data_IF_536175292425
#
_entry.id   IF_536175292425
#
_cell.length_a   1.000
_cell.length_b   1.000
_cell.length_c   1.000
_cell.angle_alpha   90.00
_cell.angle_beta   90.00
_cell.angle_gamma   90.00
#
_symmetry.space_group_name_H-M   'P 1'
#
loop_
_entity.id
_entity.type
_entity.pdbx_description
1 polymer ?
#
# COMPACT_ATOMS: atom_id res chain seq x y z
N UNK A 1 -0.98 -18.26 -30.28
CA UNK A 1 -1.56 -19.06 -29.36
C UNK A 1 -1.59 -18.85 -27.74
N UNK A 2 -0.39 -18.53 -27.27
CA UNK A 2 -0.09 -18.69 -25.92
C UNK A 2 -1.07 -17.69 -25.22
N UNK A 3 -1.11 -16.29 -25.94
CA UNK A 3 -2.12 -15.56 -25.78
C UNK A 3 -3.67 -15.85 -25.13
N UNK A 4 -3.94 -16.55 -26.38
CA UNK A 4 -5.60 -16.94 -25.89
C UNK A 4 -5.52 -17.87 -24.29
N UNK A 5 -4.68 -18.96 -24.45
CA UNK A 5 -4.68 -19.73 -23.37
C UNK A 5 -4.47 -19.04 -21.98
N UNK A 6 -3.31 -17.83 -22.09
CA UNK A 6 -3.27 -17.00 -20.84
C UNK A 6 -3.63 -15.94 -20.41
N UNK A 7 -4.95 -15.50 -20.19
CA UNK A 7 -5.44 -13.85 -19.78
C UNK A 7 -4.73 -13.18 -19.19
N UNK A 8 -3.49 -13.58 -17.72
CA UNK A 8 -2.99 -12.83 -16.86
C UNK A 8 -1.65 -12.59 -17.64
N UNK A 9 -1.31 -11.55 -17.49
CA UNK A 9 -0.16 -10.51 -18.04
C UNK A 9 1.08 -11.24 -17.51
N UNK A 10 1.16 -11.12 -16.03
CA UNK A 10 1.97 -11.40 -15.28
C UNK A 10 2.29 -12.97 -15.27
N UNK A 11 1.65 -13.54 -15.41
CA UNK A 11 1.72 -15.25 -16.13
C UNK A 11 1.82 -15.56 -17.25
N UNK A 12 2.06 -14.62 -17.82
CA UNK A 12 1.94 -15.03 -19.52
C UNK A 12 3.69 -14.25 -19.79
N UNK A 13 4.03 -12.85 -19.15
CA UNK A 13 5.67 -12.89 -19.61
C UNK A 13 6.23 -14.04 -18.33
N UNK A 14 5.87 -14.75 -17.37
CA UNK A 14 6.88 -15.34 -16.84
C UNK A 14 6.49 -16.89 -17.41
N UNK A 15 5.70 -17.71 -18.51
CA UNK A 15 5.90 -18.75 -19.44
C UNK A 15 6.79 -18.07 -20.44
N UNK A 16 6.59 -17.22 -20.80
CA UNK A 16 7.13 -16.84 -22.27
C UNK A 16 8.42 -16.72 -21.90
N UNK A 17 9.28 -16.25 -20.63
CA UNK A 17 10.63 -15.86 -20.40
C UNK A 17 11.23 -17.65 -19.97
N UNK A 18 10.08 -18.35 -19.69
CA UNK A 18 10.31 -19.99 -19.23
C UNK A 18 10.32 -21.02 -21.05
N UNK A 19 9.42 -21.09 -21.69
CA UNK A 19 9.31 -21.15 -22.83
C UNK A 19 10.56 -21.51 -23.72
N UNK A 20 10.73 -19.93 -24.02
CA UNK A 20 11.70 -19.96 -24.98
C UNK A 20 11.48 -19.85 -26.07
N UNK A 21 12.30 -20.81 -26.67
CA UNK A 21 12.21 -21.62 -27.86
C UNK A 21 11.60 -22.92 -28.22
N UNK A 22 10.72 -23.12 -28.93
CA UNK A 22 9.89 -24.32 -29.20
C UNK A 22 10.85 -25.74 -28.89
N UNK A 23 12.15 -25.53 -29.36
CA UNK A 23 12.46 -27.16 -29.91
C UNK A 23 13.33 -27.32 -28.30
N UNK A 24 13.33 -26.43 -27.50
CA UNK A 24 14.12 -26.49 -25.87
C UNK A 24 13.02 -26.77 -25.24
N UNK A 25 11.76 -27.31 -25.47
CA UNK A 25 10.30 -27.61 -24.51
C UNK A 25 10.50 -29.45 -24.58
N UNK A 26 11.18 -29.40 -22.57
CA UNK A 26 11.45 -30.29 -22.17
C UNK A 26 10.80 -30.59 -21.03
N UNK A 27 10.49 -31.94 -20.24
CA UNK A 27 9.70 -32.31 -19.21
C UNK A 27 9.81 -31.08 -17.91
N UNK A 28 10.94 -30.74 -18.00
CA UNK A 28 11.72 -29.87 -17.10
C UNK A 28 11.02 -28.28 -17.17
N UNK A 29 10.82 -27.68 -18.75
CA UNK A 29 9.95 -26.53 -18.48
C UNK A 29 8.38 -27.06 -18.47
N UNK A 30 7.81 -28.03 -18.18
CA UNK A 30 6.73 -28.43 -18.22
C UNK A 30 6.38 -28.26 -16.54
N UNK A 31 7.71 -28.69 -15.61
CA UNK A 31 7.45 -28.99 -14.00
C UNK A 31 7.22 -27.24 -13.82
N UNK A 32 8.41 -26.25 -14.33
CA UNK A 32 8.27 -25.04 -14.15
C UNK A 32 6.90 -24.20 -14.76
N UNK A 33 6.41 -24.00 -15.95
CA UNK A 33 5.22 -23.92 -16.10
C UNK A 33 3.81 -24.35 -14.97
N UNK A 34 3.93 -25.86 -14.81
CA UNK A 34 3.23 -26.31 -13.44
C UNK A 34 3.45 -24.93 -12.35
N UNK A 35 3.92 -24.82 -11.56
CA UNK A 35 4.79 -24.36 -10.18
C UNK A 35 4.08 -22.85 -11.05
N UNK A 36 4.50 -22.08 -12.07
CA UNK A 36 3.56 -21.00 -12.25
C UNK A 36 2.31 -20.77 -12.53
N UNK A 37 1.52 -21.32 -13.01
CA UNK A 37 0.23 -21.59 -13.56
C UNK A 37 -0.93 -22.17 -12.79
N UNK A 38 -0.05 -23.10 -11.78
CA UNK A 38 -1.32 -23.73 -10.60
C UNK A 38 -2.71 -24.28 -11.58
N UNK A 39 -2.35 -24.44 -12.91
CA UNK A 39 -3.56 -25.03 -13.45
C UNK A 39 -2.66 -26.23 -14.46
N UNK A 40 -3.31 -27.55 -14.22
CA UNK A 40 -2.90 -28.21 -14.84
C UNK A 40 -3.27 -28.38 -16.08
N UNK A 41 -4.58 -28.53 -16.51
CA UNK A 41 -5.45 -27.93 -17.69
C UNK A 41 -4.77 -27.26 -18.99
N UNK A 42 -4.33 -25.72 -18.32
CA UNK A 42 -3.62 -25.16 -19.11
C UNK A 42 -2.48 -25.18 -19.40
N UNK A 43 -1.54 -25.87 -18.48
CA UNK A 43 -0.37 -26.60 -19.08
C UNK A 43 -0.02 -27.45 -20.05
N UNK A 44 -1.46 -28.52 -20.11
CA UNK A 44 -1.97 -29.29 -21.42
C UNK A 44 -1.84 -28.78 -22.51
N UNK A 45 -3.04 -27.59 -22.09
CA UNK A 45 -2.94 -27.12 -23.64
C UNK A 45 -1.79 -25.87 -24.12
N UNK A 46 -1.34 -25.63 -23.48
CA UNK A 46 0.52 -25.05 -23.71
C UNK A 46 0.92 -26.34 -24.20
N UNK A 47 0.88 -27.60 -23.66
CA UNK A 47 1.63 -28.36 -24.52
C UNK A 47 1.17 -29.19 -25.76
N UNK A 48 -0.04 -29.12 -25.90
CA UNK A 48 -0.80 -29.50 -27.31
C UNK A 48 -0.46 -28.32 -28.35
N UNK A 49 -1.00 -27.06 -27.91
CA UNK A 49 -0.18 -26.08 -28.65
C UNK A 49 0.74 -25.55 -29.15
N UNK A 50 1.92 -26.08 -28.36
CA UNK A 50 3.41 -26.39 -29.16
C UNK A 50 3.66 -27.46 -29.61
N UNK A 51 2.40 -28.70 -29.54
CA UNK A 51 2.72 -29.10 -30.64
C UNK A 51 1.97 -28.95 -31.95
N UNK A 52 0.95 -28.17 -32.40
CA UNK A 52 0.37 -27.89 -32.79
C UNK A 52 0.62 -26.41 -33.83
N UNK A 53 1.34 -25.96 -33.04
CA UNK A 53 1.91 -24.21 -33.62
C UNK A 53 2.46 -24.54 -35.35
N UNK A 54 2.21 -23.62 -35.87
CA UNK A 54 2.71 -23.00 -37.17
C UNK A 54 3.33 -21.93 -37.06
N UNK A 55 4.14 -21.50 -35.85
CA UNK A 55 4.55 -20.30 -35.57
C UNK A 55 5.95 -20.40 -36.66
N UNK A 56 6.59 -19.10 -36.78
CA UNK A 56 7.68 -18.51 -37.54
C UNK A 56 9.08 -18.87 -36.09
N UNK A 57 9.89 -19.56 -36.84
CA UNK A 57 11.23 -19.75 -36.10
C UNK A 57 11.88 -17.99 -35.52
N UNK A 58 12.46 -17.86 -34.53
CA UNK A 58 12.86 -16.76 -33.36
C UNK A 58 14.47 -16.68 -33.75
N UNK A 59 14.71 -15.85 -34.52
CA UNK A 59 16.53 -15.57 -34.41
C UNK A 59 16.84 -15.64 -32.91
N UNK A 60 18.49 -16.25 -32.56
CA UNK A 60 18.93 -15.43 -31.67
C UNK A 60 19.05 -14.67 -31.14
N UNK A 61 18.89 -13.23 -32.23
CA UNK A 61 19.06 -12.26 -31.19
C UNK A 61 17.80 -11.93 -30.76
N UNK A 62 17.22 -11.58 -31.66
CA UNK A 62 15.32 -11.78 -31.07
C UNK A 62 15.10 -12.19 -29.90
N UNK A 63 15.09 -13.67 -30.06
CA UNK A 63 15.22 -14.59 -28.26
C UNK A 63 16.15 -13.65 -27.29
N UNK A 64 17.63 -13.00 -27.53
CA UNK A 64 17.71 -12.38 -26.46
C UNK A 64 17.69 -11.50 -26.05
N UNK A 65 17.09 -10.57 -26.82
CA UNK A 65 16.10 -9.05 -26.56
C UNK A 65 14.82 -9.61 -25.81
N UNK A 66 14.04 -10.51 -26.26
CA UNK A 66 13.06 -11.21 -25.26
C UNK A 66 13.06 -11.49 -24.39
N UNK A 67 14.01 -12.12 -23.44
CA UNK A 67 14.95 -12.59 -22.62
C UNK A 67 14.40 -11.61 -21.67
N UNK A 68 15.69 -10.49 -21.82
CA UNK A 68 15.71 -9.49 -21.57
C UNK A 68 14.46 -8.60 -21.08
N UNK A 69 13.89 -8.37 -22.10
CA UNK A 69 12.93 -7.72 -21.68
C UNK A 69 11.85 -8.11 -20.83
N UNK A 70 11.36 -9.58 -20.70
CA UNK A 70 10.57 -10.21 -19.68
C UNK A 70 11.43 -10.55 -18.85
N UNK A 71 12.93 -10.32 -18.20
CA UNK A 71 13.39 -10.22 -17.24
C UNK A 71 12.88 -8.79 -16.48
N UNK A 72 13.47 -7.91 -17.44
CA UNK A 72 13.08 -6.73 -17.12
C UNK A 72 11.24 -6.48 -16.43
N UNK A 73 10.51 -7.12 -17.13
CA UNK A 73 8.97 -6.80 -16.73
C UNK A 73 9.29 -7.37 -15.51
N UNK A 74 9.35 -8.63 -15.31
CA UNK A 74 9.25 -9.20 -14.48
C UNK A 74 9.61 -8.74 -12.76
N UNK A 75 10.83 -8.10 -12.86
CA UNK A 75 11.77 -7.64 -12.12
C UNK A 75 10.69 -5.73 -11.46
N UNK A 76 9.81 -5.47 -12.58
CA UNK A 76 8.95 -4.30 -12.32
C UNK A 76 8.01 -4.70 -11.73
N UNK A 77 7.54 -6.10 -12.06
CA UNK A 77 6.50 -6.47 -11.11
C UNK A 77 6.69 -6.50 -10.10
N UNK A 78 7.90 -7.39 -9.73
CA UNK A 78 8.05 -8.00 -8.04
C UNK A 78 8.18 -6.43 -6.95
N UNK A 79 8.98 -5.25 -8.02
CA UNK A 79 8.81 -4.20 -7.39
C UNK A 79 7.35 -3.27 -7.15
N UNK A 80 6.79 -3.70 -8.34
CA UNK A 80 5.26 -3.18 -8.03
C UNK A 80 4.69 -3.85 -6.71
N UNK A 81 4.93 -5.27 -6.23
CA UNK A 81 4.47 -5.83 -5.28
C UNK A 81 4.84 -5.56 -4.39
N UNK A 82 6.24 -5.23 -4.16
CA UNK A 82 6.90 -4.78 -2.90
C UNK A 82 6.14 -3.44 -2.49
N UNK A 83 6.58 -2.38 -3.23
CA UNK A 83 5.94 -1.16 -3.16
C UNK A 83 3.96 -1.26 -2.50
N UNK A 84 3.42 -1.83 -3.33
CA UNK A 84 2.45 -2.18 -2.43
C UNK A 84 2.10 -2.57 -1.16
N UNK A 85 3.16 -3.97 -0.34
CA UNK A 85 3.00 -4.19 0.29
C UNK A 85 3.70 -3.08 1.71
N UNK A 86 4.61 -2.26 0.99
CA UNK A 86 5.77 -1.31 1.77
C UNK A 86 4.14 0.17 2.08
N UNK A 87 3.30 0.52 0.98
CA UNK A 87 2.47 1.38 1.30
C UNK A 87 1.24 0.60 2.45
N UNK A 88 1.33 -0.56 2.22
CA UNK A 88 0.08 -1.34 3.39
C UNK A 88 0.26 -1.37 4.87
N UNK A 89 1.72 -1.17 4.91
CA UNK A 89 2.40 -1.22 5.94
C UNK A 89 2.77 0.15 6.88
N UNK A 90 2.90 1.10 5.74
CA UNK A 90 2.96 2.41 6.18
C UNK A 90 1.50 3.09 6.76
N UNK A 91 0.61 2.57 5.69
CA UNK A 91 -0.98 3.36 5.59
C UNK A 91 -1.46 2.25 7.47
N UNK A 92 -1.16 1.19 7.46
CA UNK A 92 -1.24 0.73 8.99
C UNK A 92 -0.87 1.35 9.78
N UNK A 93 0.31 2.27 9.83
CA UNK A 93 1.29 2.59 10.84
C UNK A 93 0.50 4.05 10.74
N UNK A 94 0.44 4.98 9.75
CA UNK A 94 -0.33 5.53 9.55
C UNK A 94 -1.61 6.56 9.78
N UNK A 95 -2.33 5.72 9.38
CA UNK A 95 -3.60 5.61 9.38
C UNK A 95 -4.71 4.59 8.98
N UNK A 96 -4.87 3.87 9.85
CA UNK A 96 -5.46 2.50 10.07
C UNK A 96 -7.14 2.55 10.04
N UNK A 97 -7.78 3.39 10.88
CA UNK A 97 -9.21 3.59 10.51
C UNK A 97 -9.69 3.85 9.21
N UNK A 98 -8.57 5.06 7.97
CA UNK A 98 -9.11 5.19 6.71
C UNK A 98 -8.33 4.17 6.18
N UNK A 99 -7.52 3.31 6.32
CA UNK A 99 -6.99 2.27 5.80
C UNK A 99 -8.43 1.32 5.42
N UNK A 100 -8.60 1.26 7.22
CA UNK A 100 -9.97 -0.17 7.12
C UNK A 100 -11.02 0.58 6.14
N UNK A 101 -11.59 1.90 6.35
CA UNK A 101 -12.43 1.95 5.74
C UNK A 101 -12.96 1.99 3.95
N UNK A 102 -11.55 2.44 3.45
CA UNK A 102 -11.49 3.04 1.58
C UNK A 102 -10.66 1.99 1.67
N UNK A 103 -9.22 1.18 2.11
CA UNK A 103 -8.66 0.61 1.88
C UNK A 103 -7.21 1.36 1.45
N UNK A 104 -6.11 0.99 1.58
CA UNK A 104 -4.96 1.50 2.01
C UNK A 104 -4.32 2.50 0.19
N UNK A 105 -4.86 2.08 -0.86
CA UNK A 105 -4.44 2.42 -1.94
C UNK A 105 -4.73 3.72 -2.31
N UNK A 106 -6.39 3.83 -2.25
CA UNK A 106 -6.84 4.95 -1.79
C UNK A 106 -6.95 5.68 -1.26
N UNK A 107 -6.93 5.44 0.24
CA UNK A 107 -6.16 6.03 1.47
C UNK A 107 -4.93 7.04 1.01
N UNK A 108 -4.10 6.10 0.53
CA UNK A 108 -2.45 6.83 0.03
C UNK A 108 -2.87 7.90 -0.81
N UNK A 109 -3.31 7.56 -1.85
CA UNK A 109 -3.69 8.94 -2.64
C UNK A 109 -4.30 9.93 -2.19
N UNK A 110 -5.03 9.92 -1.55
CA UNK A 110 -5.95 11.07 -0.90
C UNK A 110 -5.24 11.97 0.39
N UNK A 111 -4.54 11.47 0.64
CA UNK A 111 -3.45 11.55 1.63
C UNK A 111 -2.34 12.51 0.46
N UNK A 112 -1.95 11.74 -0.02
CA UNK A 112 -0.92 12.26 -1.03
C UNK A 112 -1.56 13.54 -1.78
N UNK A 113 -2.44 13.72 -2.31
CA UNK A 113 -3.43 14.61 -2.78
C UNK A 113 -3.44 15.94 -2.09
N UNK A 114 -3.69 15.66 -0.53
CA UNK A 114 -3.75 16.83 0.11
C UNK A 114 -2.75 17.30 0.70
N UNK A 115 -1.30 16.72 0.47
CA UNK A 115 0.04 16.64 0.80
C UNK A 115 0.46 15.94 2.27
N UNK A 116 -0.50 16.20 3.06
CA UNK A 116 -0.40 15.67 4.44
C UNK A 116 -1.48 15.00 5.27
N UNK A 117 -1.72 14.51 6.16
CA UNK A 117 -2.69 13.57 6.93
C UNK A 117 -3.25 14.74 7.62
N UNK A 118 -2.47 15.77 8.05
CA UNK A 118 -2.99 16.87 9.32
C UNK A 118 -3.88 17.97 8.18
N UNK A 119 -3.58 17.95 7.09
CA UNK A 119 -4.56 18.86 6.10
C UNK A 119 -5.48 18.00 5.25
N UNK A 120 -5.40 16.43 5.14
CA UNK A 120 -6.55 15.90 5.16
C UNK A 120 -7.78 16.26 5.89
N UNK A 121 -7.35 15.80 7.55
CA UNK A 121 -8.25 16.11 8.53
C UNK A 121 -8.86 17.76 8.41
N UNK A 122 -8.29 18.52 7.82
CA UNK A 122 -9.10 19.43 7.95
C UNK A 122 -9.81 19.90 6.96
N UNK A 123 -9.59 18.98 5.94
CA UNK A 123 -10.47 19.39 4.68
C UNK A 123 -12.05 18.68 5.28
N UNK A 124 -12.88 19.82 4.30
CA UNK A 124 -14.11 19.25 4.58
C UNK A 124 -14.99 18.30 4.13
N UNK A 125 -15.55 17.30 4.33
CA UNK A 125 -16.37 16.05 3.44
C UNK A 125 -16.56 16.55 2.15
N UNK A 126 -17.33 17.77 2.07
CA UNK A 126 -17.44 18.56 0.34
C UNK A 126 -16.15 18.46 -0.49
N UNK A 127 -15.07 18.72 0.16
CA UNK A 127 -13.80 19.08 -0.53
C UNK A 127 -12.74 17.23 -0.41
N UNK A 128 -13.30 16.64 0.10
CA UNK A 128 -12.87 15.12 0.42
C UNK A 128 -13.38 14.55 -0.74
N UNK A 129 -15.30 14.60 -1.16
CA UNK A 129 -15.50 14.22 -2.43
C UNK A 129 -15.19 14.04 -3.82
N UNK A 130 -15.18 15.45 -4.13
CA UNK A 130 -14.10 15.79 -5.40
C UNK A 130 -12.67 15.93 -5.47
N UNK A 131 -12.19 15.84 -4.20
CA UNK A 131 -10.46 15.73 -4.25
C UNK A 131 -9.81 15.09 -5.11
N UNK A 132 -9.21 15.31 -6.74
CA UNK A 132 -8.47 14.74 -8.11
C UNK A 132 -9.53 15.38 -9.02
N UNK A 133 -10.34 16.00 -8.46
CA UNK A 133 -11.84 16.50 -9.63
C UNK A 133 -11.88 17.92 -9.82
N UNK A 134 -10.91 18.34 -9.36
CA UNK A 134 -10.76 20.04 -9.12
C UNK A 134 -10.90 20.87 -10.54
N UNK A 135 -10.58 20.34 -11.28
CA UNK A 135 -10.14 20.81 -13.16
C UNK A 135 -11.66 20.45 -13.77
N UNK A 136 -12.71 19.61 -13.46
CA UNK A 136 -13.43 19.48 -13.98
C UNK A 136 -14.70 20.35 -13.19
N UNK A 137 -14.26 20.67 -11.68
CA UNK A 137 -15.09 21.08 -11.33
C UNK A 137 -15.13 22.72 -11.50
N UNK A 138 -13.50 23.43 -12.01
CA UNK A 138 -13.57 24.31 -11.96
C UNK A 138 -14.38 25.07 -13.48
N UNK A 139 -14.08 23.60 -14.43
CA UNK A 139 -14.67 24.16 -15.92
C UNK A 139 -16.18 24.04 -15.82
N UNK A 140 -16.74 22.99 -15.03
CA UNK A 140 -18.26 22.95 -14.56
C UNK A 140 -18.77 24.20 -14.08
N UNK A 141 -18.14 24.96 -13.12
CA UNK A 141 -18.67 26.30 -12.64
C UNK A 141 -18.14 27.27 -13.58
N UNK A 142 -17.48 27.35 -14.56
CA UNK A 142 -17.01 27.99 -15.63
C UNK A 142 -18.57 28.48 -16.66
N UNK A 143 -18.80 26.84 -16.96
CA UNK A 143 -19.47 26.56 -18.03
C UNK A 143 -20.95 27.08 -17.67
N UNK A 144 -21.30 26.59 -16.45
CA UNK A 144 -22.72 26.74 -15.64
C UNK A 144 -23.09 25.29 -16.15
N UNK A 145 -22.25 24.04 -15.96
CA UNK A 145 -22.63 22.70 -16.70
C UNK A 145 -22.82 21.56 -15.32
N UNK A 146 -22.81 20.28 -15.16
CA UNK A 146 -23.32 20.07 -14.33
C UNK A 146 -22.01 19.44 -13.35
N UNK A 147 -21.82 19.51 -12.14
CA UNK A 147 -20.43 19.31 -11.23
C UNK A 147 -20.19 17.82 -11.11
N UNK A 148 -19.15 17.32 -11.20
CA UNK A 148 -18.63 15.74 -10.82
C UNK A 148 -18.86 15.72 -9.46
N UNK A 149 -19.62 14.36 -9.11
CA UNK A 149 -19.98 14.10 -8.06
C UNK A 149 -18.96 13.03 -7.43
N UNK A 150 -17.76 12.82 -7.66
CA UNK A 150 -16.66 12.20 -7.12
C UNK A 150 -15.41 12.60 -8.09
N UNK A 151 -14.21 12.36 -7.06
CA UNK A 151 -12.74 12.31 -7.88
C UNK A 151 -12.23 11.06 -7.00
N UNK A 152 -10.99 11.24 -6.23
CA UNK A 152 -10.36 10.17 -6.12
C UNK A 152 -11.19 9.05 -5.83
N UNK A 153 -12.41 9.15 -4.79
CA UNK A 153 -12.99 7.87 -3.72
C UNK A 153 -13.51 7.52 -4.81
N UNK A 154 -13.88 7.83 -6.16
CA UNK A 154 -14.61 7.14 -6.57
C UNK A 154 -13.82 5.40 -7.16
N UNK A 155 -12.92 5.55 -7.10
CA UNK A 155 -12.01 3.95 -7.49
C UNK A 155 -12.59 3.41 -6.24
N UNK A 156 -12.97 3.60 -4.88
CA UNK A 156 -13.15 2.96 -3.42
C UNK A 156 -14.63 1.57 -4.29
N UNK A 157 -14.39 0.49 -3.41
CA UNK A 157 -15.03 -0.77 -4.26
C UNK A 157 -16.03 -0.73 -3.91
N UNK A 158 -17.18 0.30 -2.81
CA UNK A 158 -18.23 0.48 -2.31
C UNK A 158 -18.92 1.33 -3.72
N UNK A 159 -18.08 1.97 -4.33
CA UNK A 159 -19.31 2.99 -5.30
C UNK A 159 -19.04 2.53 -6.12
N UNK A 160 -18.27 1.27 -7.29
CA UNK A 160 -18.05 0.35 -7.97
C UNK A 160 -19.20 -0.18 -7.80
N UNK A 161 -19.61 -0.93 -6.72
CA UNK A 161 -21.18 -1.56 -6.44
C UNK A 161 -22.12 -0.78 -6.34
N UNK A 162 -22.40 0.23 -6.22
CA UNK A 162 -23.82 0.93 -6.10
C UNK A 162 -24.27 0.97 -7.33
N UNK A 163 -25.37 1.00 -7.22
CA UNK A 163 -25.99 1.38 -8.58
C UNK A 163 -26.14 3.18 -9.28
N UNK A 164 -25.87 3.12 -10.19
CA UNK A 164 -25.61 4.80 -11.22
C UNK A 164 -26.61 5.86 -10.58
N UNK A 165 -27.69 5.30 -10.47
CA UNK A 165 -28.65 6.55 -9.52
C UNK A 165 -28.07 6.79 -8.30
N UNK A 166 -27.42 6.03 -7.36
CA UNK A 166 -27.35 6.44 -5.94
C UNK A 166 -25.65 6.06 -5.88
N UNK A 167 -24.90 6.58 -6.94
CA UNK A 167 -23.08 6.38 -6.79
C UNK A 167 -23.04 7.98 -6.00
N UNK A 168 -23.76 9.43 -6.42
CA UNK A 168 -23.41 10.42 -6.26
C UNK A 168 -23.97 10.32 -4.06
N UNK A 169 -25.31 9.63 -3.88
CA UNK A 169 -25.60 9.83 -2.78
C UNK A 169 -24.53 8.85 -1.87
N UNK A 170 -24.24 7.81 -2.35
CA UNK A 170 -22.82 7.18 -1.67
C UNK A 170 -21.82 7.61 -1.54
N UNK A 171 -21.51 8.23 -2.54
CA UNK A 171 -20.07 8.91 -2.66
C UNK A 171 -20.17 10.10 -1.26
N UNK A 172 -20.85 11.31 -1.19
CA UNK A 172 -21.32 11.95 -0.15
C UNK A 172 -21.45 11.29 1.33
N UNK A 173 -22.17 10.67 1.04
CA UNK A 173 -21.54 9.70 2.43
C UNK A 173 -20.67 9.18 3.21
N UNK A 174 -19.57 7.96 2.12
CA UNK A 174 -18.63 7.95 2.24
C UNK A 174 -17.49 9.03 2.18
N UNK A 175 -17.91 10.05 1.43
CA UNK A 175 -16.66 11.04 1.85
C UNK A 175 -16.79 11.82 3.38
N UNK A 176 -17.84 12.18 3.89
CA UNK A 176 -18.29 12.31 5.05
C UNK A 176 -17.67 10.96 6.24
N UNK A 177 -17.58 10.02 6.09
CA UNK A 177 -16.76 8.93 6.87
C UNK A 177 -15.38 8.44 6.65
N UNK A 178 -15.16 9.35 5.39
CA UNK A 178 -13.59 9.41 5.41
C UNK A 178 -12.95 10.78 6.12
N UNK A 179 -13.56 12.18 6.26
CA UNK A 179 -12.97 13.21 7.18
C UNK A 179 -13.31 12.77 8.49
N UNK A 180 -14.30 11.58 9.03
CA UNK A 180 -14.27 11.79 10.50
C UNK A 180 -13.17 10.34 10.41
N UNK A 181 -12.64 9.69 9.78
CA UNK A 181 -12.19 8.41 10.31
C UNK A 181 -10.35 9.12 9.80
N UNK A 182 -10.38 10.22 8.94
CA UNK A 182 -8.84 10.84 8.70
C UNK A 182 -8.73 12.02 10.21
N UNK A 183 -9.59 12.70 10.83
CA UNK A 183 -9.67 13.18 12.01
C UNK A 183 -9.30 12.48 13.25
N UNK A 184 -9.84 11.67 13.48
CA UNK A 184 -9.73 10.32 14.53
C UNK A 184 -8.28 9.78 14.22
N UNK A 185 -7.91 9.34 13.24
CA UNK A 185 -6.40 8.70 12.95
C UNK A 185 -5.04 10.43 12.91
N UNK A 186 -5.56 11.07 12.64
CA UNK A 186 -4.63 12.44 12.80
C UNK A 186 -4.78 12.97 14.11
N UNK A 187 -5.98 12.97 15.17
CA UNK A 187 -5.40 13.58 16.17
C UNK A 187 -5.43 12.68 17.16
N UNK A 188 -5.95 11.13 17.27
CA UNK A 188 -5.39 10.12 18.62
C UNK A 188 -4.16 9.80 19.14
N UNK A 189 -3.66 9.91 20.06
CA UNK A 189 -2.56 9.47 20.25
C UNK A 189 -2.38 7.85 20.29
N UNK A 190 -2.82 7.22 19.59
CA UNK A 190 -2.92 5.97 19.70
C UNK A 190 -4.28 5.21 18.51
N UNK A 191 -3.94 5.63 17.27
CA UNK A 191 -5.09 5.76 15.83
C UNK A 191 -4.79 3.92 16.07
N UNK A 192 -6.03 3.55 16.13
CA UNK A 192 -6.91 1.92 16.17
C UNK A 192 -7.55 1.50 14.51
N UNK A 193 -7.92 0.67 14.44
CA UNK A 193 -8.17 0.13 12.85
C UNK A 193 -9.85 0.49 13.11
N UNK A 194 -10.38 -0.45 14.85
CA UNK A 194 -11.51 -0.73 15.04
C UNK A 194 -12.55 0.60 14.30
N UNK A 195 -12.58 2.00 14.65
CA UNK A 195 -13.23 2.59 14.31
C UNK A 195 -13.34 3.31 12.50
N UNK A 196 -12.09 2.31 11.68
CA UNK A 196 -12.45 2.61 10.59
C UNK A 196 -13.67 1.44 10.11
N UNK A 197 -13.05 -0.19 10.80
CA UNK A 197 -14.04 -1.21 10.59
C UNK A 197 -15.72 -0.95 10.92
N UNK A 198 -16.15 0.09 12.28
CA UNK A 198 -17.18 0.54 12.20
C UNK A 198 -17.98 1.28 11.59
N UNK A 199 -17.10 2.19 10.75
CA UNK A 199 -17.60 3.65 9.92
C UNK A 199 -17.56 2.64 8.43
N UNK A 200 -17.00 1.43 8.28
CA UNK A 200 -17.39 0.52 7.03
C UNK A 200 -18.69 -0.23 6.99
N UNK A 201 -18.80 -1.05 8.41
CA UNK A 201 -20.41 -1.36 8.52
C UNK A 201 -21.15 -0.52 8.05
N UNK A 202 -21.25 0.90 8.63
CA UNK A 202 -22.17 1.94 8.27
C UNK A 202 -22.60 2.11 6.75
N UNK A 203 -21.22 2.07 6.26
CA UNK A 203 -21.35 2.15 4.69
C UNK A 203 -22.26 1.16 4.04
N UNK A 204 -21.36 0.04 4.66
CA UNK A 204 -21.82 -1.54 3.76
C UNK A 204 -23.57 -1.37 4.28
N UNK A 205 -24.15 -1.00 5.44
CA UNK A 205 -25.58 -1.02 6.01
C UNK A 205 -26.38 0.04 5.05
N UNK A 206 -25.33 0.92 4.41
CA UNK A 206 -26.33 2.41 3.67
C UNK A 206 -26.66 1.79 2.48
N UNK A 207 -25.24 0.98 2.15
CA UNK A 207 -25.48 0.28 0.49
C UNK A 207 -27.06 -0.75 0.28
N UNK A 208 -26.62 -1.33 1.75
CA UNK A 208 -27.88 -2.52 1.58
C UNK A 208 -29.73 -1.66 1.63
N UNK A 209 -29.45 -0.44 2.62
CA UNK A 209 -30.63 0.31 2.46
C UNK A 209 -31.13 0.86 0.86
N UNK A 210 -30.05 0.76 0.02
CA UNK A 210 -30.67 1.59 -1.28
C UNK A 210 -30.95 0.43 -2.12
N UNK A 211 -30.80 -1.24 -1.37
CA UNK A 211 -31.06 -1.97 -1.97
C UNK A 211 -32.70 -3.01 -1.22
N UNK A 212 -32.44 -2.78 -0.68
CA UNK A 212 -33.87 -3.46 0.31
C UNK A 212 -34.36 -2.75 1.63
N UNK A 213 -34.05 -1.30 1.57
CA UNK A 213 -34.52 -0.21 2.51
C UNK A 213 -35.05 -0.62 3.67
N UNK A 214 -33.82 -0.84 4.52
CA UNK A 214 -33.70 -1.24 5.85
C UNK A 214 -33.03 -0.10 6.31
N UNK A 215 -33.66 0.71 7.45
CA UNK A 215 -33.17 1.56 7.62
C UNK A 215 -31.46 1.66 8.33
N UNK A 216 -30.90 2.59 8.17
CA UNK A 216 -29.15 1.75 8.64
C UNK A 216 -29.00 2.33 10.23
N UNK A 217 -28.00 2.17 10.91
CA UNK A 217 -27.80 2.63 12.41
C UNK A 217 -27.61 3.65 12.60
N UNK A 218 -28.16 4.66 14.01
CA UNK A 218 -27.61 5.61 14.13
C UNK A 218 -26.29 5.69 14.35
N UNK A 219 -25.70 6.94 13.73
CA UNK A 219 -24.11 7.20 14.18
C UNK A 219 -23.63 7.17 15.51
N UNK A 220 -24.40 7.57 15.95
CA UNK A 220 -23.81 8.11 17.98
C UNK A 220 -24.17 6.45 18.56
N UNK A 221 -24.79 5.31 18.32
CA UNK A 221 -24.81 4.39 18.70
C UNK A 221 -23.37 3.15 17.84
N UNK A 222 -23.16 3.54 17.12
CA UNK A 222 -22.04 3.09 16.20
C UNK A 222 -20.33 3.65 16.82
N UNK A 223 -20.57 4.78 17.61
CA UNK A 223 -19.63 5.26 17.61
C UNK A 223 -19.34 4.69 19.21
N UNK A 224 -20.36 5.31 19.78
CA UNK A 224 -20.31 4.17 21.57
C UNK A 224 -20.07 2.89 20.99
N UNK A 225 -20.37 2.07 20.52
CA UNK A 225 -19.92 0.92 20.55
C UNK A 225 -18.78 0.72 20.04
N UNK A 226 -18.27 1.74 18.66
CA UNK A 226 -16.55 1.85 18.48
C UNK A 226 -15.45 2.22 19.55
N UNK A 227 -15.88 3.17 20.63
CA UNK A 227 -15.36 3.50 21.76
C UNK A 227 -15.39 2.15 22.65
N UNK A 228 -16.58 1.42 22.87
CA UNK A 228 -16.07 -0.15 23.59
C UNK A 228 -15.32 -0.55 23.71
N UNK A 229 -15.22 -1.05 22.37
CA UNK A 229 -14.41 -1.88 21.32
C UNK A 229 -12.84 -1.24 21.26
N UNK A 230 -12.93 -0.03 20.87
CA UNK A 230 -11.60 0.43 21.34
C UNK A 230 -10.09 0.85 22.28
N UNK A 231 -11.05 0.58 23.55
CA UNK A 231 -10.24 0.28 25.29
C UNK A 231 -9.47 -0.51 25.15
N UNK A 232 -10.41 -1.50 25.12
CA UNK A 232 -9.24 -2.65 24.84
C UNK A 232 -8.56 -2.72 24.01
N UNK A 233 -8.59 -3.00 22.55
CA UNK A 233 -7.28 -2.52 21.62
C UNK A 233 -6.04 -1.51 22.26
N UNK A 234 -6.46 -0.38 22.26
CA UNK A 234 -5.73 0.90 22.45
C UNK A 234 -4.50 0.16 23.60
N UNK A 235 -4.91 -0.22 24.68
CA UNK A 235 -4.58 -0.69 25.80
C UNK A 235 -3.43 -1.72 25.72
N UNK A 236 -4.02 -2.66 24.88
CA UNK A 236 -2.62 -3.97 24.40
C UNK A 236 -1.71 -3.22 22.99
N UNK A 237 -2.22 -2.24 22.25
CA UNK A 237 -1.11 -0.95 21.60
C UNK A 237 -0.50 -0.72 22.47
N UNK A 238 -0.53 0.06 23.58
CA UNK A 238 0.25 1.29 24.24
C UNK A 238 1.03 0.00 25.11
N UNK A 239 0.65 -1.20 25.46
CA UNK A 239 1.25 -2.22 25.97
C UNK A 239 2.19 -2.78 25.30
N UNK A 240 2.26 -3.04 24.64
CA UNK A 240 2.81 -3.47 22.99
C UNK A 240 3.95 -2.15 22.92
N UNK A 241 3.61 -0.85 22.79
CA UNK A 241 4.84 0.28 22.33
C UNK A 241 5.19 -0.06 23.58
N UNK A 242 4.85 0.03 25.01
CA UNK A 242 6.24 -0.03 25.88
C UNK A 242 6.84 -1.10 26.81
N UNK A 243 6.42 -2.45 25.46
CA UNK A 243 7.11 -3.63 25.84
C UNK A 243 8.26 -3.62 24.37
N UNK A 244 8.13 -2.89 23.59
CA UNK A 244 9.16 -2.55 22.02
C UNK A 244 10.18 -1.26 22.68
N UNK A 245 9.64 -0.09 23.41
CA UNK A 245 10.36 0.67 23.88
C UNK A 245 10.97 0.06 25.10
N UNK A 246 11.13 -1.04 26.12
CA UNK A 246 11.83 -1.57 26.91
C UNK A 246 12.86 -2.36 26.51
N UNK A 247 12.28 -2.98 25.24
CA UNK A 247 13.64 -4.45 24.34
C UNK A 247 14.41 -3.07 24.06
N UNK A 248 13.97 -1.59 22.86
CA UNK A 248 14.80 -0.90 22.62
C UNK A 248 15.77 -0.01 23.00
N UNK A 249 14.80 0.35 24.77
CA UNK A 249 16.14 0.60 25.69
C UNK A 249 17.07 -0.08 26.17
N UNK A 250 16.77 -1.91 26.58
CA UNK A 250 17.79 -2.49 26.49
C UNK A 250 18.57 -2.84 25.86
N UNK A 251 18.39 -3.22 24.20
CA UNK A 251 19.52 -3.06 23.21
C UNK A 251 20.25 -1.76 23.54
N UNK A 252 20.03 -0.50 23.19
CA UNK A 252 20.50 0.68 23.05
C UNK A 252 21.59 0.12 24.51
N UNK A 253 21.18 0.07 25.70
CA UNK A 253 21.75 -0.89 27.16
C UNK A 253 22.75 -1.60 26.73
N UNK A 254 22.35 -2.51 25.85
CA UNK A 254 23.50 -3.45 25.63
C UNK A 254 24.60 -3.27 24.51
N UNK A 255 24.51 -2.31 23.38
CA UNK A 255 24.93 -1.63 22.08
C UNK A 255 25.85 -0.75 22.96
N UNK A 256 25.79 0.04 24.48
CA UNK A 256 26.83 0.90 24.88
C UNK A 256 27.49 0.05 26.11
N UNK A 257 26.85 -1.11 26.38
CA UNK A 257 27.60 -1.63 27.03
C UNK A 257 29.04 -2.25 26.55
N UNK A 258 29.03 -2.62 25.15
CA UNK A 258 29.53 -3.34 24.17
C UNK A 258 30.60 -2.09 23.47
N UNK A 259 30.15 -0.72 23.60
CA UNK A 259 31.02 0.71 23.20
C UNK A 259 32.15 0.50 24.60
N UNK A 260 31.42 0.72 25.84
CA UNK A 260 32.34 0.59 26.84
C UNK A 260 33.38 -0.49 26.85
N UNK A 261 33.21 -1.32 26.56
CA UNK A 261 34.13 -2.38 26.33
C UNK A 261 35.59 -2.66 25.39
N UNK A 262 34.90 -2.44 24.18
CA UNK A 262 35.96 -1.87 23.50
C UNK A 262 36.92 -1.27 23.42
N UNK A 263 36.21 0.08 24.23
CA UNK A 263 37.38 1.72 24.48
C UNK A 263 38.22 1.12 25.70
N UNK A 264 37.60 0.29 26.65
CA UNK A 264 38.79 0.12 27.41
C UNK A 264 39.80 -1.17 27.18
N UNK A 265 40.19 -1.87 26.13
CA UNK A 265 41.70 -2.30 25.88
C UNK A 265 42.07 -1.46 24.96
N UNK A 266 41.63 -0.54 24.37
CA UNK A 266 42.83 0.62 23.83
C UNK A 266 43.38 1.87 24.41
N UNK A 267 42.89 1.83 25.04
CA UNK A 267 43.43 3.20 26.31
C UNK A 267 44.84 2.21 27.00
N UNK A 268 45.24 1.34 27.21
CA UNK A 268 46.32 -0.01 27.54
C UNK A 268 47.20 0.72 26.92
N UNK A 269 47.27 0.93 25.88
CA UNK A 269 48.49 0.61 25.10
C UNK A 269 49.47 1.74 24.80
N UNK A 270 48.89 3.48 24.89
CA UNK A 270 49.27 4.23 24.39
C UNK A 270 50.19 5.42 25.40
N UNK A 271 50.09 5.05 26.62
CA UNK A 271 50.58 5.67 27.69
C UNK A 271 51.94 5.95 28.03
N UNK A 272 52.57 5.72 27.41
CA UNK A 272 54.15 5.69 27.52
C UNK A 272 54.78 6.60 26.22
N UNK A 273 54.64 7.76 26.00
CA UNK A 273 55.81 8.64 26.11
C UNK A 273 55.59 10.26 25.71
N UNK A 274 55.65 11.20 26.18
CA UNK A 274 55.73 12.59 26.47
C UNK A 274 56.97 13.16 26.87
N UNK A 275 57.18 14.69 26.48
CA UNK A 275 57.44 15.17 25.41
C UNK A 275 58.89 16.18 25.30
N UNK A 276 59.36 16.68 23.87
CA UNK A 276 58.74 18.52 24.83
C UNK A 276 58.86 19.46 23.48
N UNK A 277 58.16 20.33 24.10
CA UNK A 277 58.09 22.06 23.43
C UNK A 277 58.83 23.21 22.58
N UNK A 278 58.45 23.91 22.08
CA UNK A 278 58.94 25.59 21.75
C UNK A 278 57.83 26.41 20.92
N UNK A 279 57.32 27.19 21.79
CA UNK A 279 57.48 28.81 22.16
C UNK A 279 57.11 29.63 21.13
N UNK A 280 56.03 30.62 21.18
CA UNK A 280 55.39 32.02 20.90
C UNK A 280 55.92 32.81 20.21
N UNK A 281 54.68 33.97 19.36
CA UNK A 281 54.66 34.91 20.60
C UNK A 281 53.41 35.46 19.34
N UNK A 282 52.43 36.17 20.03
CA UNK A 282 52.06 37.12 20.27
C UNK A 282 52.09 38.45 18.98
N UNK A 283 50.89 39.23 18.85
CA UNK A 283 50.77 40.63 18.82
C UNK A 283 48.96 40.68 17.95
N UNK A 284 47.69 41.11 18.76
CA UNK A 284 47.56 42.26 19.19
C UNK A 284 46.93 43.78 18.73
N UNK A 285 45.98 44.06 18.33
CA UNK A 285 45.14 45.09 18.70
C UNK A 285 43.93 45.08 17.98
#
# INVERSE_FOLDING_TARGET
MLYKIISEQAKFIRCANVIMDRKNYCDETVVQLTEILQDENKVNAITEAVRTSMGMEISDMDLMNITRFTARVNSLLEYRTGLHQYIKDRMSACAPSLSALIGEQVGARLISHAGSLTNLAKYPASTIQILGAEKALFRALKTRSKTPKFGLIFHSSFIGRAATKDKGKISRFLANKCSIASRIDCFSDVPVPTFGEKLKEQVEERLKFFETGVVPRKNLVVIKEAMADAIPVQEKILKKKKKAAKRAKKEAGAVKAEDMDTTAEVIKEEAAEEPPKKKKKKVAA
#
